data_IF_373610113195
#
_entry.id   IF_373610113195
#
_cell.length_a   1.000
_cell.length_b   1.000
_cell.length_c   1.000
_cell.angle_alpha   90.00
_cell.angle_beta   90.00
_cell.angle_gamma   90.00
#
_symmetry.space_group_name_H-M   'P 1'
#
loop_
_entity.id
_entity.type
_entity.pdbx_description
1 polymer ?
#
# COMPACT_ATOMS: atom_id res chain seq x y z
N UNK A 1 -56.77 11.63 -7.07
CA UNK A 1 -56.67 10.65 -8.02
C UNK A 1 -55.38 9.75 -7.93
N UNK A 2 -55.41 8.80 -7.34
CA UNK A 2 -54.47 7.25 -7.34
C UNK A 2 -53.78 7.01 -8.16
N UNK A 3 -52.21 7.51 -8.17
CA UNK A 3 -51.39 6.74 -9.09
C UNK A 3 -51.20 5.40 -9.49
N UNK A 4 -51.52 4.62 -10.29
CA UNK A 4 -51.29 3.02 -10.26
C UNK A 4 -50.14 2.41 -9.97
N UNK A 5 -49.28 1.74 -9.16
CA UNK A 5 -48.23 1.11 -9.06
C UNK A 5 -48.09 0.29 -9.69
N UNK A 6 -47.38 0.85 -11.03
CA UNK A 6 -47.07 -1.01 -12.08
C UNK A 6 -46.08 -1.81 -11.18
N UNK A 7 -46.29 -3.19 -10.69
CA UNK A 7 -45.33 -4.10 -10.42
C UNK A 7 -44.11 -3.83 -11.72
N UNK A 8 -42.55 -4.63 -10.95
CA UNK A 8 -42.06 -5.06 -11.92
C UNK A 8 -41.94 -6.90 -12.50
N UNK A 9 -42.52 -6.86 -13.25
CA UNK A 9 -42.20 -8.46 -13.73
C UNK A 9 -41.02 -8.63 -13.59
N UNK A 10 -40.58 -9.92 -12.83
CA UNK A 10 -39.54 -10.99 -12.66
C UNK A 10 -39.04 -11.15 -14.07
N UNK A 11 -38.36 -11.29 -15.24
CA UNK A 11 -37.50 -12.15 -15.76
C UNK A 11 -36.96 -13.47 -15.46
N UNK A 12 -37.42 -14.07 -14.38
CA UNK A 12 -37.46 -15.23 -14.45
C UNK A 12 -37.96 -16.25 -15.74
N UNK A 13 -36.61 -16.34 -16.54
CA UNK A 13 -37.35 -17.19 -17.61
C UNK A 13 -35.71 -16.79 -18.94
N UNK A 14 -34.40 -17.49 -18.57
CA UNK A 14 -33.55 -17.97 -19.68
C UNK A 14 -33.68 -18.91 -20.06
N UNK A 15 -34.23 -19.03 -21.39
CA UNK A 15 -33.86 -20.20 -22.16
C UNK A 15 -32.41 -20.76 -22.66
N UNK A 16 -32.27 -21.78 -22.44
CA UNK A 16 -31.17 -22.68 -23.43
C UNK A 16 -29.95 -23.06 -22.07
N UNK A 17 -30.46 -23.87 -21.24
CA UNK A 17 -29.47 -24.75 -20.56
C UNK A 17 -29.52 -25.62 -21.47
N UNK A 18 -28.95 -25.37 -22.55
CA UNK A 18 -28.28 -26.84 -23.48
C UNK A 18 -27.33 -27.32 -23.04
N UNK A 19 -27.26 -28.31 -21.88
CA UNK A 19 -25.82 -29.04 -21.20
C UNK A 19 -25.56 -30.04 -22.10
N UNK A 20 -24.77 -28.79 -23.10
CA UNK A 20 -23.76 -29.44 -23.99
C UNK A 20 -22.05 -29.66 -22.92
N UNK A 21 -22.66 -30.95 -22.03
CA UNK A 21 -21.47 -30.86 -21.87
C UNK A 21 -20.00 -30.93 -22.17
N UNK A 22 -19.37 -30.19 -22.66
CA UNK A 22 -18.33 -30.30 -23.61
C UNK A 22 -17.28 -30.45 -22.45
N UNK A 23 -16.46 -30.96 -22.81
CA UNK A 23 -15.73 -31.89 -21.78
C UNK A 23 -14.32 -30.89 -21.25
N UNK A 24 -14.63 -30.38 -20.31
CA UNK A 24 -13.20 -29.19 -20.17
C UNK A 24 -11.60 -29.92 -20.32
N UNK A 25 -11.38 -29.00 -21.06
CA UNK A 25 -10.47 -29.18 -21.77
C UNK A 25 -8.78 -29.03 -21.09
N UNK A 26 -8.88 -28.43 -19.90
CA UNK A 26 -8.10 -27.96 -18.62
C UNK A 26 -8.05 -29.25 -17.80
N UNK A 27 -9.75 -29.49 -17.22
CA UNK A 27 -9.80 -30.37 -16.67
C UNK A 27 -8.96 -31.99 -16.27
N UNK A 28 -9.21 -32.25 -18.12
CA UNK A 28 -8.60 -33.30 -18.51
C UNK A 28 -7.76 -33.76 -18.74
N UNK A 29 -6.39 -32.50 -18.40
CA UNK A 29 -5.17 -32.18 -18.17
C UNK A 29 -4.19 -31.94 -17.01
N UNK A 30 -5.06 -31.64 -15.96
CA UNK A 30 -4.86 -30.98 -14.87
C UNK A 30 -3.93 -31.96 -14.17
N UNK A 31 -3.97 -33.37 -13.98
CA UNK A 31 -2.85 -34.26 -13.07
C UNK A 31 -1.61 -33.82 -13.74
N UNK A 32 -1.31 -33.82 -15.05
CA UNK A 32 -0.25 -33.70 -15.32
C UNK A 32 0.35 -32.22 -15.66
N UNK A 33 -0.27 -31.25 -15.51
CA UNK A 33 -0.17 -29.43 -15.11
C UNK A 33 -0.08 -29.36 -14.18
N UNK A 34 -0.83 -29.76 -13.24
CA UNK A 34 -0.41 -29.28 -11.68
C UNK A 34 1.27 -29.48 -11.20
N UNK A 35 1.91 -30.69 -10.91
CA UNK A 35 3.27 -30.42 -10.74
C UNK A 35 3.80 -29.39 -10.86
N UNK A 36 3.84 -29.12 -12.23
CA UNK A 36 4.76 -28.34 -12.75
C UNK A 36 4.08 -26.75 -12.64
N UNK A 37 2.90 -26.20 -12.53
CA UNK A 37 2.32 -25.14 -12.02
C UNK A 37 2.61 -25.12 -10.75
N UNK A 38 2.83 -26.02 -9.65
CA UNK A 38 2.88 -25.49 -8.06
C UNK A 38 4.11 -25.28 -7.99
N UNK A 39 5.35 -25.89 -8.93
CA UNK A 39 6.86 -26.29 -8.72
C UNK A 39 6.97 -24.24 -9.57
N UNK A 40 6.13 -24.06 -10.55
CA UNK A 40 6.45 -22.35 -11.19
C UNK A 40 6.10 -21.13 -9.72
N UNK A 41 4.99 -21.73 -9.66
CA UNK A 41 4.30 -20.24 -8.84
C UNK A 41 4.40 -20.79 -7.06
N UNK A 42 5.55 -21.58 -6.60
CA UNK A 42 5.20 -21.78 -4.93
C UNK A 42 5.89 -20.76 -4.48
N UNK A 43 6.55 -19.72 -4.94
CA UNK A 43 6.91 -18.41 -4.62
C UNK A 43 5.62 -17.57 -4.09
N UNK A 44 4.64 -17.42 -5.38
CA UNK A 44 3.79 -17.03 -5.40
C UNK A 44 2.53 -17.02 -5.04
N UNK A 45 2.24 -18.63 -4.98
CA UNK A 45 0.92 -19.29 -4.49
C UNK A 45 0.39 -18.64 -3.03
N UNK A 46 1.19 -18.26 -2.20
CA UNK A 46 1.30 -17.69 -1.20
C UNK A 46 0.15 -16.30 -0.85
N UNK A 47 0.67 -15.28 -1.77
CA UNK A 47 -0.06 -14.32 -2.29
C UNK A 47 -1.58 -14.35 -2.89
N UNK A 48 -1.67 -15.25 -3.58
CA UNK A 48 -3.32 -15.68 -3.82
C UNK A 48 -3.99 -16.12 -2.63
N UNK A 49 -3.51 -17.14 -1.24
CA UNK A 49 -4.33 -17.65 -0.45
C UNK A 49 -4.81 -16.40 0.36
N UNK A 50 -3.66 -15.21 0.52
CA UNK A 50 -3.34 -14.24 1.67
C UNK A 50 -4.53 -13.40 1.08
N UNK A 51 -4.65 -12.68 -0.21
CA UNK A 51 -5.66 -12.53 -0.66
C UNK A 51 -7.09 -12.95 -0.77
N UNK A 52 -7.34 -14.10 -1.39
CA UNK A 52 -8.54 -14.67 -1.40
C UNK A 52 -9.10 -15.79 -0.13
N UNK A 53 -8.43 -16.28 0.77
CA UNK A 53 -8.47 -16.76 1.55
C UNK A 53 -8.50 -15.65 2.90
N UNK A 54 -8.08 -15.01 3.14
CA UNK A 54 -8.16 -14.03 3.99
C UNK A 54 -7.50 -14.23 5.24
N UNK A 55 -6.41 -15.42 4.79
CA UNK A 55 -5.05 -15.68 5.93
C UNK A 55 -4.19 -14.55 6.02
N UNK A 56 -3.53 -14.71 7.26
CA UNK A 56 -2.68 -13.74 7.48
C UNK A 56 -1.42 -14.01 7.36
N UNK A 57 -1.09 -15.66 7.94
CA UNK A 57 -0.07 -16.36 7.74
C UNK A 57 -0.03 -18.04 7.08
N UNK A 58 0.60 -18.00 5.82
CA UNK A 58 -0.27 -19.24 5.04
C UNK A 58 1.24 -19.71 4.75
N UNK A 59 1.23 -21.24 5.26
CA UNK A 59 2.02 -22.67 4.79
C UNK A 59 1.69 -23.31 3.96
N UNK A 60 2.36 -24.00 3.36
CA UNK A 60 2.52 -25.00 2.23
C UNK A 60 1.41 -24.76 1.08
N UNK A 61 1.31 -23.50 0.37
CA UNK A 61 0.43 -23.38 -0.29
C UNK A 61 0.53 -24.61 -1.72
N UNK A 62 -0.10 -25.07 -1.66
CA UNK A 62 -0.54 -25.89 -3.24
C UNK A 62 -1.80 -25.76 -4.04
N UNK A 63 -1.69 -25.75 -5.26
CA UNK A 63 -2.95 -25.89 -6.64
C UNK A 63 -3.15 -27.47 -6.10
N UNK A 64 -4.11 -28.04 -6.15
CA UNK A 64 -4.77 -29.25 -6.02
C UNK A 64 -5.83 -29.85 -6.91
N UNK A 65 -6.50 -28.46 -7.43
CA UNK A 65 -7.37 -28.90 -8.77
C UNK A 65 -7.74 -27.25 -9.46
N UNK A 66 -7.67 -28.06 -10.95
CA UNK A 66 -7.94 -26.61 -12.03
C UNK A 66 -8.76 -27.20 -12.97
N UNK A 67 -9.71 -26.16 -13.47
CA UNK A 67 -10.51 -26.16 -14.46
C UNK A 67 -10.49 -25.27 -15.58
N UNK A 68 -11.17 -24.95 -16.56
CA UNK A 68 -11.54 -23.88 -17.57
C UNK A 68 -11.75 -22.61 -17.21
N UNK A 69 -12.90 -22.60 -15.37
CA UNK A 69 -13.19 -21.53 -15.35
C UNK A 69 -12.33 -21.25 -13.65
N UNK A 70 -11.45 -21.71 -13.45
CA UNK A 70 -11.22 -21.63 -11.44
C UNK A 70 -9.93 -22.63 -11.10
N UNK A 71 -9.59 -22.47 -10.38
CA UNK A 71 -8.68 -23.11 -9.60
C UNK A 71 -8.85 -23.05 -7.85
N UNK A 72 -8.53 -24.51 -7.54
CA UNK A 72 -8.63 -24.75 -5.82
C UNK A 72 -7.62 -25.00 -5.17
N UNK A 73 -6.90 -23.96 -4.57
CA UNK A 73 -6.26 -24.12 -4.13
C UNK A 73 -6.40 -24.38 -2.52
N UNK A 74 -5.08 -25.08 -1.71
CA UNK A 74 -5.16 -25.71 -0.21
C UNK A 74 -3.66 -24.88 0.11
N UNK A 75 -4.00 -24.44 1.30
CA UNK A 75 -2.98 -24.40 2.75
C UNK A 75 -3.33 -24.57 3.99
N UNK A 76 -2.20 -24.22 4.75
CA UNK A 76 -2.07 -24.55 6.15
C UNK A 76 -2.03 -22.88 6.91
N UNK A 77 -3.09 -22.74 7.84
CA UNK A 77 -2.48 -21.22 8.24
C UNK A 77 -1.48 -21.68 9.31
N UNK A 78 -0.25 -20.63 8.99
CA UNK A 78 0.64 -20.91 10.04
C UNK A 78 0.22 -20.58 11.32
N UNK A 79 0.36 -21.63 12.70
CA UNK A 79 -0.19 -20.89 14.14
C UNK A 79 1.45 -19.82 14.33
N UNK A 80 0.92 -18.31 14.69
CA UNK A 80 2.07 -17.28 14.80
C UNK A 80 2.83 -18.13 15.94
N UNK A 81 4.56 -18.87 15.37
CA UNK A 81 4.68 -18.78 16.10
C UNK A 81 5.02 -18.27 17.44
N UNK A 82 5.85 -18.60 19.00
CA UNK A 82 5.94 -17.75 19.71
C UNK A 82 7.42 -16.71 19.07
N UNK A 83 7.40 -15.24 18.61
CA UNK A 83 8.63 -14.15 18.28
C UNK A 83 9.65 -14.65 18.59
N UNK A 84 10.28 -15.24 17.72
CA UNK A 84 11.55 -15.52 17.86
C UNK A 84 12.33 -14.85 18.97
N UNK A 85 12.32 -15.38 20.72
CA UNK A 85 13.38 -14.10 21.35
C UNK A 85 14.18 -13.38 20.51
N UNK A 86 14.44 -12.20 20.27
CA UNK A 86 15.16 -11.82 20.03
C UNK A 86 16.75 -11.91 20.39
N UNK A 87 17.90 -12.09 19.91
CA UNK A 87 19.28 -12.35 20.58
C UNK A 87 19.39 -11.29 20.63
N UNK A 88 20.20 -11.14 22.30
CA UNK A 88 20.51 -9.67 23.21
C UNK A 88 21.39 -9.18 21.68
N UNK A 89 20.66 -7.73 21.71
CA UNK A 89 22.08 -7.17 20.92
C UNK A 89 22.87 -6.78 22.04
N UNK A 90 23.72 -7.62 21.70
CA UNK A 90 25.38 -6.99 22.17
C UNK A 90 25.83 -5.53 21.39
N UNK A 91 25.49 -4.70 21.95
CA UNK A 91 26.01 -2.92 22.14
C UNK A 91 27.41 -3.13 22.10
N UNK A 92 28.01 -3.32 20.71
CA UNK A 92 29.11 -3.19 19.95
C UNK A 92 29.57 -1.43 20.17
N UNK A 93 29.61 -0.99 21.01
CA UNK A 93 30.42 0.16 20.96
C UNK A 93 31.81 0.16 20.72
N UNK A 94 32.41 0.47 19.98
CA UNK A 94 33.71 0.86 19.92
C UNK A 94 33.61 0.35 17.76
N UNK A 95 34.30 1.80 17.07
CA UNK A 95 34.75 2.08 16.06
C UNK A 95 36.29 1.51 16.61
N UNK A 96 37.11 0.91 15.71
CA UNK A 96 38.84 1.24 15.70
C UNK A 96 38.99 1.84 14.16
N UNK A 97 40.46 2.55 14.33
CA UNK A 97 40.97 3.38 12.96
C UNK A 97 41.36 2.64 12.10
N UNK A 98 41.44 3.21 10.54
CA UNK A 98 42.06 2.65 9.34
C UNK A 98 43.90 2.97 9.66
N UNK A 99 44.64 1.56 9.56
CA UNK A 99 45.99 2.09 9.07
C UNK A 99 46.37 0.61 8.31
N UNK A 100 46.34 0.61 7.50
CA UNK A 100 47.28 -0.40 6.21
C UNK A 100 48.88 -1.37 6.64
N UNK A 101 48.53 -2.62 6.38
CA UNK A 101 49.70 -3.36 5.21
C UNK A 101 49.84 -4.85 5.45
N UNK A 102 50.57 -4.93 4.58
CA UNK A 102 50.62 -6.66 3.87
C UNK A 102 51.70 -7.68 4.47
N UNK A 103 50.93 -8.39 4.27
CA UNK A 103 51.86 -9.92 4.76
C UNK A 103 51.51 -11.44 4.19
N UNK A 104 51.89 -12.50 3.25
CA UNK A 104 51.62 -13.58 2.91
C UNK A 104 51.59 -14.72 4.05
N UNK A 105 51.07 -15.48 4.57
CA UNK A 105 51.53 -16.87 5.27
C UNK A 105 50.77 -17.93 4.84
N UNK A 106 51.20 -18.88 4.93
CA UNK A 106 50.22 -20.73 4.63
C UNK A 106 49.61 -21.23 5.19
N UNK A 107 48.60 -21.39 5.42
CA UNK A 107 47.76 -22.80 5.79
C UNK A 107 48.30 -23.66 6.99
N UNK A 108 48.06 -24.71 7.63
CA UNK A 108 46.94 -25.81 7.25
C UNK A 108 46.56 -25.90 7.70
N UNK A 109 45.15 -27.03 7.59
CA UNK A 109 44.05 -27.51 7.52
C UNK A 109 44.23 -28.55 9.19
N UNK A 110 43.20 -28.70 9.47
CA UNK A 110 43.34 -29.66 11.07
C UNK A 110 41.48 -30.30 10.75
N UNK A 111 41.68 -31.82 10.93
CA UNK A 111 40.69 -32.51 11.17
C UNK A 111 40.16 -32.26 12.21
N UNK A 112 39.10 -32.60 12.70
CA UNK A 112 38.03 -32.56 13.91
C UNK A 112 37.00 -33.48 13.42
N UNK A 113 37.38 -34.79 13.98
CA UNK A 113 36.11 -35.67 14.42
C UNK A 113 35.13 -35.27 15.53
N UNK A 114 34.26 -35.01 15.00
CA UNK A 114 32.88 -35.04 15.74
C UNK A 114 31.64 -35.98 15.69
N UNK A 115 31.86 -36.80 17.22
CA UNK A 115 30.96 -37.56 17.59
C UNK A 115 29.13 -37.96 16.94
N UNK A 116 28.97 -38.83 16.41
CA UNK A 116 27.82 -39.39 16.41
C UNK A 116 27.67 -40.07 17.69
N UNK A 117 26.53 -38.92 18.19
CA UNK A 117 25.85 -39.73 19.53
C UNK A 117 24.54 -39.65 19.12
N UNK A 118 23.77 -41.04 19.16
CA UNK A 118 22.45 -41.66 19.09
C UNK A 118 21.94 -40.63 19.97
N UNK A 119 20.99 -39.61 19.64
CA UNK A 119 19.77 -39.48 20.80
C UNK A 119 18.50 -39.85 20.74
N UNK A 120 17.75 -40.18 21.22
CA UNK A 120 16.84 -41.16 22.20
C UNK A 120 15.93 -40.92 21.24
N UNK A 121 14.80 -41.94 20.97
CA UNK A 121 13.84 -41.42 20.43
C UNK A 121 12.92 -40.81 21.53
N UNK A 122 12.49 -39.69 20.75
CA UNK A 122 11.19 -39.19 21.64
C UNK A 122 10.47 -38.90 20.30
N UNK A 123 9.17 -39.79 20.63
CA UNK A 123 7.91 -39.68 19.79
C UNK A 123 7.37 -38.43 20.17
N UNK A 124 7.36 -37.85 18.76
CA UNK A 124 6.76 -36.26 18.51
C UNK A 124 5.46 -36.40 18.89
N UNK A 125 4.98 -36.42 19.81
CA UNK A 125 3.68 -35.89 20.32
C UNK A 125 2.55 -35.41 19.50
N UNK A 126 1.50 -35.79 19.29
CA UNK A 126 0.27 -35.20 18.40
C UNK A 126 0.86 -33.94 17.42
N UNK A 127 1.15 -34.05 16.40
CA UNK A 127 0.79 -32.99 15.61
C UNK A 127 -0.38 -32.72 15.58
N UNK A 128 -0.58 -31.80 15.44
CA UNK A 128 -2.35 -31.29 15.33
C UNK A 128 -2.24 -31.25 13.62
N UNK A 129 -3.09 -32.17 13.41
CA UNK A 129 -3.48 -32.52 11.77
C UNK A 129 -4.72 -31.81 11.69
N UNK A 130 -3.97 -30.56 11.29
CA UNK A 130 -4.88 -29.02 11.50
C UNK A 130 -4.96 -29.39 9.52
N UNK A 131 -6.48 -29.72 9.76
CA UNK A 131 -7.01 -29.90 7.80
C UNK A 131 -6.85 -28.88 6.93
N UNK A 132 -6.13 -28.82 5.70
CA UNK A 132 -5.87 -27.87 4.66
C UNK A 132 -6.89 -27.30 4.90
N UNK A 133 -6.96 -25.82 4.41
CA UNK A 133 -7.96 -24.95 4.33
C UNK A 133 -8.06 -25.25 2.89
N UNK A 134 -9.33 -25.16 2.00
CA UNK A 134 -9.39 -25.56 0.56
C UNK A 134 -10.17 -23.85 0.49
N UNK A 135 -9.34 -23.25 -1.22
CA UNK A 135 -10.10 -21.78 -1.91
C UNK A 135 -10.49 -22.38 -3.07
N UNK A 136 -11.59 -21.73 -3.46
CA UNK A 136 -11.98 -21.84 -5.26
C UNK A 136 -11.73 -20.41 -5.23
N UNK A 137 -10.73 -20.18 -6.42
CA UNK A 137 -10.52 -18.85 -7.19
C UNK A 137 -11.28 -19.24 -8.81
N UNK A 138 -12.05 -18.32 -9.06
CA UNK A 138 -12.50 -18.45 -10.38
C UNK A 138 -11.32 -17.44 -11.21
N UNK A 139 -11.18 -17.84 -12.24
CA UNK A 139 -10.46 -17.03 -13.36
C UNK A 139 -11.41 -15.98 -13.69
N UNK A 140 -11.03 -14.50 -14.43
CA UNK A 140 -11.49 -13.57 -15.01
C UNK A 140 -12.56 -14.19 -16.55
N UNK A 141 -12.04 -14.54 -17.04
CA UNK A 141 -12.21 -15.65 -18.13
C UNK A 141 -12.34 -17.26 -18.14
N UNK A 142 -12.94 -17.74 -18.83
CA UNK A 142 -13.41 -19.72 -19.31
C UNK A 142 -11.60 -19.39 -19.90
N UNK A 143 -10.95 -20.59 -19.74
CA UNK A 143 -9.52 -20.84 -20.69
C UNK A 143 -10.00 -21.64 -21.76
N UNK A 144 -9.63 -21.96 -22.63
CA UNK A 144 -10.33 -22.53 -23.66
C UNK A 144 -8.90 -23.54 -24.32
N UNK A 145 -7.59 -23.34 -24.20
CA UNK A 145 -6.29 -23.94 -23.94
C UNK A 145 -5.51 -23.91 -22.48
N UNK A 146 -4.47 -24.67 -22.84
CA UNK A 146 -3.24 -24.76 -21.69
C UNK A 146 -2.55 -23.27 -21.93
N UNK A 147 -2.08 -22.68 -22.66
CA UNK A 147 -1.38 -22.12 -23.42
C UNK A 147 -2.15 -20.94 -22.64
N UNK A 148 -3.04 -20.74 -22.43
CA UNK A 148 -3.91 -18.94 -21.85
C UNK A 148 -3.76 -19.21 -20.07
N UNK A 149 -3.18 -20.71 -19.68
CA UNK A 149 -3.28 -20.21 -17.85
C UNK A 149 -1.99 -19.61 -17.38
N UNK A 150 -0.64 -19.42 -18.30
CA UNK A 150 0.22 -19.08 -17.74
C UNK A 150 -0.50 -17.03 -17.40
N UNK A 151 -0.93 -16.33 -18.28
CA UNK A 151 -1.64 -15.21 -18.29
C UNK A 151 -2.90 -15.14 -17.55
N UNK A 152 -3.84 -16.09 -17.34
CA UNK A 152 -4.90 -16.25 -15.86
C UNK A 152 -4.21 -15.94 -14.66
N UNK A 153 -3.08 -17.02 -15.04
CA UNK A 153 -2.31 -16.91 -13.13
C UNK A 153 -1.71 -15.38 -12.84
N UNK A 154 -1.22 -14.55 -14.11
CA UNK A 154 -0.56 -13.61 -13.99
C UNK A 154 -1.54 -12.59 -13.66
N UNK A 155 -3.09 -12.39 -13.90
CA UNK A 155 -4.17 -11.85 -13.71
C UNK A 155 -4.31 -11.98 -12.38
N UNK A 156 -4.38 -13.26 -11.89
CA UNK A 156 -4.89 -13.05 -10.50
C UNK A 156 -3.81 -12.75 -9.39
N UNK A 157 -2.27 -12.80 -9.78
CA UNK A 157 -1.56 -12.35 -8.91
C UNK A 157 -1.51 -10.77 -9.10
N UNK A 158 -1.36 -10.15 -10.13
CA UNK A 158 -1.85 -8.85 -10.24
C UNK A 158 -3.02 -8.35 -9.32
N UNK A 159 -3.81 -8.57 -9.39
CA UNK A 159 -5.17 -8.37 -8.92
C UNK A 159 -5.05 -8.90 -7.23
N UNK A 160 -4.66 -9.56 -6.77
CA UNK A 160 -4.26 -10.32 -5.15
C UNK A 160 -2.89 -9.73 -4.67
N UNK A 161 -2.10 -8.58 -5.57
CA UNK A 161 -0.65 -7.67 -5.31
C UNK A 161 -1.78 -6.41 -4.97
N UNK A 162 -1.87 -6.02 -6.23
CA UNK A 162 -3.32 -4.48 -5.69
C UNK A 162 -3.98 -5.02 -4.70
N UNK A 163 -4.65 -5.92 -4.61
CA UNK A 163 -6.04 -6.18 -3.14
C UNK A 163 -4.87 -6.28 -2.33
N UNK A 164 -4.18 -6.85 -1.84
CA UNK A 164 -3.51 -6.60 -0.49
C UNK A 164 -2.74 -5.27 -0.28
N UNK A 165 -2.24 -4.95 -1.05
CA UNK A 165 -1.95 -3.46 -0.99
C UNK A 165 -2.86 -2.81 -0.48
N UNK A 166 -4.14 -2.80 -1.04
CA UNK A 166 -5.28 -2.23 -0.66
C UNK A 166 -5.87 -2.21 0.30
N UNK A 167 -5.71 -3.34 0.74
CA UNK A 167 -6.30 -4.25 2.09
C UNK A 167 -5.25 -3.81 3.14
N UNK A 168 -4.27 -3.50 3.37
CA UNK A 168 -3.54 -3.39 3.94
C UNK A 168 -3.15 -1.73 4.06
N UNK A 169 -3.62 -0.93 3.35
CA UNK A 169 -4.21 0.66 3.18
C UNK A 169 -4.88 0.91 3.90
N UNK A 170 -6.16 -0.12 4.58
CA UNK A 170 -7.69 0.10 4.99
C UNK A 170 -7.13 -0.88 6.60
N UNK A 171 -6.36 -1.28 6.43
CA UNK A 171 -6.04 -1.75 7.77
C UNK A 171 -4.99 -0.39 9.26
N UNK A 172 -4.76 0.00 8.47
CA UNK A 172 -3.92 1.62 9.95
C UNK A 172 -5.38 2.06 10.55
N UNK A 173 -5.47 1.67 11.63
CA UNK A 173 -6.19 2.15 12.73
C UNK A 173 -6.45 3.57 12.36
N UNK A 174 -7.62 4.08 12.78
CA UNK A 174 -8.20 5.47 12.26
C UNK A 174 -7.38 6.61 13.38
N UNK A 175 -7.13 5.91 14.19
CA UNK A 175 -6.33 6.76 15.57
C UNK A 175 -4.33 6.88 15.24
N UNK A 176 -4.11 5.71 14.20
CA UNK A 176 -2.63 5.79 14.08
C UNK A 176 -2.19 6.65 12.10
N UNK A 177 -3.72 7.22 11.56
CA UNK A 177 -3.74 7.88 10.35
C UNK A 177 -2.87 9.41 10.91
N UNK A 178 -2.22 9.59 9.87
CA UNK A 178 -2.20 10.99 9.87
C UNK A 178 -3.07 12.03 10.05
N UNK A 179 -3.51 12.99 11.01
CA UNK A 179 -4.72 14.07 10.90
C UNK A 179 -4.59 14.82 10.34
N UNK A 180 -5.53 15.08 9.48
CA UNK A 180 -5.46 16.80 9.60
C UNK A 180 -5.50 17.78 10.30
N UNK A 181 -4.35 18.55 10.89
CA UNK A 181 -4.74 19.59 11.28
C UNK A 181 -4.43 21.43 10.45
N UNK A 182 -5.68 21.54 11.10
CA UNK A 182 -5.81 23.05 10.58
C UNK A 182 -4.94 24.25 11.20
N UNK A 183 -4.60 25.09 10.44
CA UNK A 183 -3.62 26.11 11.55
C UNK A 183 -4.71 26.96 12.21
N UNK A 184 -3.80 27.62 12.68
CA UNK A 184 -4.65 28.87 13.60
C UNK A 184 -5.54 29.69 12.98
N UNK A 185 -6.24 29.84 13.58
CA UNK A 185 -7.68 30.74 12.45
C UNK A 185 -7.19 32.05 12.51
N UNK A 186 -6.41 32.50 13.46
CA UNK A 186 -5.53 33.89 13.37
C UNK A 186 -4.78 34.34 12.23
N UNK A 187 -3.94 33.04 11.96
CA UNK A 187 -3.03 32.79 10.69
C UNK A 187 -3.64 32.63 9.13
N UNK A 188 -4.68 31.73 9.45
CA UNK A 188 -5.86 31.80 8.57
C UNK A 188 -6.70 32.88 7.58
N UNK A 189 -6.69 33.89 8.90
CA UNK A 189 -7.76 35.10 8.60
C UNK A 189 -7.00 36.13 7.94
N UNK A 190 -5.20 36.18 8.76
CA UNK A 190 -4.44 37.33 8.03
C UNK A 190 -3.93 36.97 6.81
N UNK A 191 -3.52 35.59 6.42
CA UNK A 191 -3.25 35.24 4.75
C UNK A 191 -4.66 35.36 4.07
N UNK A 192 -6.05 35.01 4.38
CA UNK A 192 -6.92 35.41 3.17
C UNK A 192 -7.23 36.94 3.19
N UNK A 193 -6.88 37.51 4.30
CA UNK A 193 -7.35 39.33 4.21
C UNK A 193 -6.23 39.79 3.14
N UNK A 194 -4.95 39.07 3.26
CA UNK A 194 -4.12 39.36 2.29
C UNK A 194 -3.75 39.49 1.49
N UNK A 195 -4.73 38.02 0.92
CA UNK A 195 -4.90 37.70 -0.48
C UNK A 195 -6.05 38.48 -0.92
N UNK A 196 -6.58 38.56 -0.41
CA UNK A 196 -8.38 39.54 -1.19
C UNK A 196 -7.82 40.61 -1.21
N UNK A 197 -6.71 41.45 -0.02
CA UNK A 197 -6.57 42.87 -0.39
C UNK A 197 -5.74 42.99 -1.87
N UNK A 198 -4.55 41.67 -2.32
CA UNK A 198 -3.77 42.11 -2.98
C UNK A 198 -4.15 41.38 -4.18
N UNK A 199 -5.53 40.51 -4.31
CA UNK A 199 -6.00 40.76 -5.56
C UNK A 199 -7.17 41.61 -5.97
N UNK A 200 -7.72 42.59 -4.80
CA UNK A 200 -8.44 43.63 -4.75
C UNK A 200 -7.47 45.08 -5.15
N UNK A 201 -6.00 45.06 -4.78
CA UNK A 201 -4.82 45.86 -5.33
C UNK A 201 -4.83 45.58 -7.00
N UNK A 202 -5.31 44.08 -7.71
CA UNK A 202 -4.96 44.19 -9.07
C UNK A 202 -5.89 44.24 -10.21
N UNK A 203 -6.83 44.25 -9.42
CA UNK A 203 -8.46 44.17 -10.24
C UNK A 203 -8.61 45.62 -10.26
N UNK A 204 -8.73 46.49 -9.28
CA UNK A 204 -9.24 47.45 -8.82
C UNK A 204 -8.47 48.50 -9.44
N UNK A 205 -9.66 49.04 -10.83
CA UNK A 205 -9.16 50.23 -11.51
C UNK A 205 -9.09 51.73 -10.57
N UNK A 206 -9.81 51.78 -9.34
CA UNK A 206 -10.07 52.41 -8.48
C UNK A 206 -10.01 52.25 -6.93
N UNK A 207 -9.01 51.73 -6.26
CA UNK A 207 -8.76 51.21 -5.34
C UNK A 207 -9.75 52.38 -4.03
N UNK A 208 -10.23 51.75 -3.33
CA UNK A 208 -10.84 52.77 -1.99
C UNK A 208 -9.66 53.27 -1.24
N UNK A 209 -9.87 54.16 -0.51
CA UNK A 209 -8.91 54.99 0.39
C UNK A 209 -8.72 53.99 2.02
N UNK A 210 -7.97 53.58 2.29
CA UNK A 210 -6.05 54.27 2.34
C UNK A 210 -5.63 53.07 1.24
N UNK A 211 -6.04 52.23 0.67
CA UNK A 211 -5.79 51.79 -0.91
C UNK A 211 -5.06 52.30 -1.97
N UNK A 212 -5.60 53.33 -2.18
CA UNK A 212 -5.29 54.30 -3.04
C UNK A 212 -3.93 54.93 -3.28
N UNK A 213 -3.58 54.93 -1.70
CA UNK A 213 -1.89 56.24 -1.43
C UNK A 213 -1.46 55.42 -1.55
N UNK A 214 -1.66 53.81 -1.26
CA UNK A 214 -0.32 52.94 -2.21
C UNK A 214 0.33 52.73 -3.44
N UNK A 215 -0.67 52.83 -4.37
CA UNK A 215 -0.68 52.82 -5.50
C UNK A 215 0.37 54.43 -5.75
N UNK A 216 -0.37 55.78 -5.37
CA UNK A 216 0.50 56.46 -5.51
C UNK A 216 2.28 56.92 -5.33
N UNK A 217 2.41 55.40 -4.03
CA UNK A 217 4.00 54.62 -3.49
C UNK A 217 4.46 53.86 -4.29
N UNK A 218 3.09 53.08 -4.55
CA UNK A 218 4.01 51.66 -5.17
C UNK A 218 3.48 51.30 -6.28
N UNK A 219 4.40 51.43 -7.69
CA UNK A 219 3.57 51.19 -8.84
C UNK A 219 3.16 50.13 -9.50
N UNK A 220 2.16 49.87 -10.12
CA UNK A 220 1.24 48.43 -10.36
C UNK A 220 2.45 47.60 -10.18
N UNK A 221 3.59 47.81 -11.35
CA UNK A 221 4.49 47.10 -11.80
C UNK A 221 4.85 46.15 -10.83
N UNK A 222 5.36 46.78 -9.76
CA UNK A 222 5.65 46.32 -8.34
C UNK A 222 4.95 45.23 -7.82
N UNK A 223 3.55 46.09 -7.99
CA UNK A 223 2.45 45.34 -7.52
C UNK A 223 2.06 43.83 -7.89
N UNK A 224 2.27 43.90 -9.27
CA UNK A 224 2.32 42.77 -10.26
C UNK A 224 3.58 41.64 -9.98
N UNK A 225 4.76 41.94 -9.78
CA UNK A 225 5.65 41.40 -9.60
C UNK A 225 5.46 40.90 -8.26
N UNK A 226 5.37 41.39 -7.30
CA UNK A 226 4.79 40.92 -5.73
C UNK A 226 3.65 39.64 -6.07
N UNK A 227 3.13 40.16 -6.62
CA UNK A 227 1.78 39.16 -7.03
C UNK A 227 1.75 37.85 -7.34
N UNK A 228 3.04 38.10 -8.65
CA UNK A 228 3.49 36.45 -9.38
C UNK A 228 4.24 36.33 -8.94
N UNK A 229 5.45 36.91 -8.24
CA UNK A 229 6.47 36.39 -7.01
C UNK A 229 5.44 35.30 -5.96
N UNK A 230 4.16 35.81 -5.36
CA UNK A 230 3.53 35.14 -4.11
C UNK A 230 3.12 34.27 -4.72
N UNK A 231 2.43 34.05 -6.10
CA UNK A 231 1.57 32.57 -6.63
C UNK A 231 3.07 31.51 -7.11
N UNK A 232 4.02 31.94 -7.43
CA UNK A 232 5.38 31.16 -7.64
C UNK A 232 5.46 30.12 -6.60
N UNK A 233 5.79 31.37 -5.48
CA UNK A 233 6.01 30.72 -3.79
C UNK A 233 4.90 29.42 -2.93
N UNK A 234 3.67 29.69 -3.69
CA UNK A 234 2.69 29.30 -3.53
C UNK A 234 2.34 27.78 -4.38
N UNK A 235 2.22 27.62 -5.63
CA UNK A 235 2.96 26.95 -6.36
C UNK A 235 3.87 26.08 -5.49
N UNK A 236 5.06 26.26 -5.65
CA UNK A 236 6.37 25.61 -4.62
C UNK A 236 6.39 25.03 -3.61
N UNK A 237 5.34 25.70 -2.95
CA UNK A 237 4.75 24.80 -1.64
C UNK A 237 3.62 23.97 -1.26
N UNK A 238 2.99 24.21 -2.08
CA UNK A 238 2.18 23.24 -2.96
C UNK A 238 2.79 21.77 -3.57
N UNK A 239 3.92 22.06 -4.13
CA UNK A 239 4.38 21.21 -4.87
C UNK A 239 5.09 20.33 -4.12
N UNK A 240 5.54 21.04 -2.83
CA UNK A 240 6.47 20.53 -1.56
C UNK A 240 5.36 19.73 -1.16
N UNK A 241 4.46 19.95 -0.27
CA UNK A 241 3.32 19.27 0.11
C UNK A 241 2.78 17.79 -0.50
N UNK A 242 2.74 18.60 -2.23
CA UNK A 242 2.29 16.67 -2.98
C UNK A 242 3.79 15.82 -3.14
N UNK A 243 4.76 16.35 -2.69
CA UNK A 243 6.09 15.38 -2.83
C UNK A 243 5.81 15.05 -1.35
N UNK A 244 5.68 15.61 -0.23
CA UNK A 244 6.03 14.97 0.87
C UNK A 244 4.38 13.93 1.07
N UNK A 245 2.98 14.20 0.70
CA UNK A 245 2.08 13.35 0.57
C UNK A 245 2.38 11.96 -0.22
N UNK A 246 3.51 12.30 -1.30
CA UNK A 246 3.80 11.09 -2.11
C UNK A 246 4.45 10.03 -1.19
N UNK A 247 5.84 10.85 -0.88
CA UNK A 247 6.50 9.99 0.00
C UNK A 247 5.57 9.49 1.37
N UNK A 248 5.29 9.98 1.89
CA UNK A 248 4.33 8.96 2.94
C UNK A 248 3.70 8.36 2.39
N UNK A 249 2.92 8.72 1.16
CA UNK A 249 1.75 7.27 0.91
C UNK A 249 2.87 5.87 0.19
N UNK A 250 4.40 6.31 0.09
CA UNK A 250 5.31 5.05 -0.38
C UNK A 250 5.62 4.94 0.38
N UNK A 251 6.66 5.18 1.61
CA UNK A 251 6.62 4.66 2.83
C UNK A 251 5.90 4.23 3.87
N UNK A 252 4.53 4.76 3.87
CA UNK A 252 3.95 4.44 4.66
C UNK A 252 2.27 4.56 4.32
N UNK A 253 2.09 3.49 3.29
CA UNK A 253 0.95 3.08 2.91
C UNK A 253 -0.39 2.69 3.76
N UNK A 254 -1.22 3.79 3.74
CA UNK A 254 -2.33 3.28 4.19
C UNK A 254 -2.73 4.82 5.68
N UNK A 255 -1.14 4.91 6.07
CA UNK A 255 -0.94 6.58 7.26
C UNK A 255 -1.56 7.92 6.45
N UNK A 256 -1.75 8.05 5.66
CA UNK A 256 -1.87 9.10 4.89
C UNK A 256 -3.46 8.73 3.64
N UNK A 257 -4.65 9.38 4.30
CA UNK A 257 -5.54 9.40 3.73
C UNK A 257 -5.77 10.45 2.49
N UNK A 258 -5.91 9.61 1.16
CA UNK A 258 -5.94 10.69 0.34
C UNK A 258 -6.41 12.15 -0.02
N UNK A 259 -7.98 12.10 0.39
CA UNK A 259 -8.59 13.28 1.12
C UNK A 259 -8.02 14.01 1.62
N UNK A 260 -7.18 13.38 3.34
CA UNK A 260 -6.03 14.34 4.23
C UNK A 260 -5.11 14.97 3.50
N UNK A 261 -4.63 14.11 2.35
CA UNK A 261 -3.35 14.97 1.28
C UNK A 261 -3.49 15.97 0.47
N UNK A 262 -5.38 15.71 0.04
CA UNK A 262 -5.86 16.73 -0.99
C UNK A 262 -6.11 17.93 -0.03
N UNK A 263 -6.50 17.76 1.16
CA UNK A 263 -6.83 18.85 2.20
C UNK A 263 -5.59 19.39 2.02
N UNK A 264 -4.18 19.24 2.77
CA UNK A 264 -3.03 19.88 2.83
C UNK A 264 -2.06 20.56 1.41
N UNK A 265 -2.34 19.79 0.31
CA UNK A 265 -2.09 20.19 -0.71
C UNK A 265 -2.87 21.46 -1.36
N UNK A 266 -4.24 21.58 -1.38
CA UNK A 266 -5.00 22.80 -1.54
C UNK A 266 -4.77 24.00 -0.69
N UNK A 267 -4.69 23.32 0.60
CA UNK A 267 -4.43 24.00 1.96
C UNK A 267 -3.20 25.15 1.86
N UNK A 268 -2.18 24.66 1.40
CA UNK A 268 -0.75 24.90 1.51
C UNK A 268 -0.81 25.82 0.03
N UNK A 269 -1.69 25.65 -1.17
CA UNK A 269 -1.91 26.70 -2.00
C UNK A 269 -2.41 27.58 -1.52
N UNK A 270 -3.45 27.71 -0.89
CA UNK A 270 -4.47 28.56 -1.01
C UNK A 270 -4.25 29.66 0.26
N UNK A 271 -3.27 29.17 1.53
CA UNK A 271 -2.70 30.15 2.47
C UNK A 271 -0.97 29.42 2.76
N UNK A 272 0.08 29.05 2.30
CA UNK A 272 1.63 28.89 2.25
C UNK A 272 1.73 28.01 2.93
N UNK A 273 2.79 28.29 3.66
CA UNK A 273 3.54 27.56 4.45
C UNK A 273 3.20 27.00 5.85
N UNK A 274 2.15 27.75 6.48
CA UNK A 274 1.41 27.45 7.15
C UNK A 274 1.13 25.61 7.75
N UNK A 275 0.48 25.49 6.57
CA UNK A 275 -0.33 23.95 6.18
C UNK A 275 0.45 23.01 5.81
N UNK A 276 1.73 23.35 5.31
CA UNK A 276 3.07 22.57 4.89
C UNK A 276 3.84 22.39 6.06
N UNK A 277 3.68 23.26 7.20
CA UNK A 277 4.54 23.28 8.53
C UNK A 277 3.70 22.04 9.51
N UNK A 278 2.53 22.36 9.23
CA UNK A 278 1.54 21.89 10.02
C UNK A 278 1.53 19.82 9.47
N UNK A 279 1.79 20.01 8.16
CA UNK A 279 1.63 18.34 7.59
C UNK A 279 3.33 17.60 7.81
N UNK A 280 4.82 18.51 7.79
CA UNK A 280 5.21 18.07 8.20
C UNK A 280 5.41 17.24 9.77
N UNK A 281 4.41 18.63 10.46
CA UNK A 281 4.42 17.98 11.98
C UNK A 281 3.53 16.78 12.41
N UNK A 282 2.49 16.81 11.68
CA UNK A 282 1.82 15.67 11.44
C UNK A 282 2.39 14.73 11.50
N UNK A 283 2.93 14.32 10.44
CA UNK A 283 3.87 13.35 10.07
C UNK A 283 4.80 12.47 10.92
N UNK A 284 5.44 13.67 10.92
CA UNK A 284 6.68 13.67 12.31
C UNK A 284 5.91 12.71 13.36
N UNK A 285 4.83 13.21 14.08
CA UNK A 285 4.25 13.22 15.45
C UNK A 285 3.95 11.63 15.09
N UNK A 286 3.34 11.35 14.09
CA UNK A 286 2.81 10.04 13.46
C UNK A 286 3.83 8.78 13.49
N UNK A 287 5.02 9.55 13.23
CA UNK A 287 6.22 8.59 12.73
C UNK A 287 6.86 8.09 14.00
N UNK A 288 7.04 8.99 15.27
CA UNK A 288 7.50 9.02 16.41
C UNK A 288 6.66 8.14 17.46
N UNK A 289 5.51 8.12 17.37
CA UNK A 289 4.91 7.19 18.10
C UNK A 289 5.25 5.82 17.97
N UNK A 290 5.49 4.88 16.24
CA UNK A 290 6.12 3.84 16.37
C UNK A 290 7.41 3.76 17.22
N UNK A 291 8.47 4.69 17.26
CA UNK A 291 9.55 4.19 17.73
C UNK A 291 9.39 3.82 19.29
N UNK A 292 8.32 4.01 19.70
CA UNK A 292 8.35 4.01 21.18
C UNK A 292 7.83 2.86 21.71
N UNK A 293 6.79 1.92 20.43
CA UNK A 293 6.07 0.49 21.05
C UNK A 293 6.96 -0.73 21.06
#
# INVERSE_FOLDING_TARGET
MPRSRRQPTSPTDHPGRDADSSADPIAANASHLLPALNQRYEPTLAVLCRYYGKAALVSAPRIVDISAGSCVLTYREAVPGPAPAMPPIKTAAQSPPSSVSASAAENPSLAGDLDTRPHDGQDPLVGDHQEPHKINIAFKRRLHDEKELGQAFNELFDEARVGIITHQLHQVPADKMIPFRMPNLTVLTVMGLSITLMLYLLWSVAPVYPLNLLQDYVTPRIIHACAVFALAVHIFEASAAAMTCTVVGLLAPGYLPKSVGAKYIVGTFLFGFPFLRNLIGAVKDSLQDEETE
#
